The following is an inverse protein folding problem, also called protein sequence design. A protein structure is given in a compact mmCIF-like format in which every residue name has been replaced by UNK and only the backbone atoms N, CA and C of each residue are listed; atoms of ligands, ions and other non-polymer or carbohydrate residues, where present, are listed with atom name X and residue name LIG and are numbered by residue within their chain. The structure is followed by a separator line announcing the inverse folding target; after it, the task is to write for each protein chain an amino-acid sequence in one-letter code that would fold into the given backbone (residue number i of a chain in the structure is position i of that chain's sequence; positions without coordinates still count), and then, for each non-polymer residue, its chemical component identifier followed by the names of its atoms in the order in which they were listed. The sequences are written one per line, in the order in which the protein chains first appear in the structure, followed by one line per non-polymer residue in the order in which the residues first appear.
data_IF_428099557517
#
_entry.id   IF_428099557517
#
_cell.length_a   1.000
_cell.length_b   1.000
_cell.length_c   1.000
_cell.angle_alpha   90.00
_cell.angle_beta   90.00
_cell.angle_gamma   90.00
#
_symmetry.space_group_name_H-M   'P 1'
#
loop_
_entity.id
_entity.type
_entity.pdbx_description
1 polymer ?
#
# COMPACT_ATOMS: atom_id res chain seq x y z
N UNK A 1 0.95 10.95 -1.35
CA UNK A 1 -0.65 11.51 -0.73
C UNK A 1 -1.38 12.27 -1.79
N UNK A 2 -2.52 12.77 -2.36
CA UNK A 2 -2.81 13.35 -3.36
C UNK A 2 -2.34 14.56 -3.26
N UNK A 3 -2.37 15.25 -2.19
CA UNK A 3 -2.07 16.82 -1.95
C UNK A 3 -0.48 16.50 -1.91
N UNK A 4 0.39 15.54 -1.57
CA UNK A 4 1.91 15.64 -1.54
C UNK A 4 1.97 15.52 -3.43
N UNK A 5 1.41 14.85 -4.15
CA UNK A 5 1.32 14.52 -5.53
C UNK A 5 1.11 15.85 -6.21
N UNK A 6 0.53 17.21 -6.22
CA UNK A 6 0.26 17.88 -6.03
C UNK A 6 1.37 18.79 -6.25
N UNK A 7 1.95 19.02 -4.47
CA UNK A 7 2.58 19.66 -3.96
C UNK A 7 4.19 19.47 -4.91
N UNK A 8 4.86 17.85 -4.90
CA UNK A 8 5.68 17.70 -5.83
C UNK A 8 5.52 18.24 -7.31
N UNK A 9 4.75 18.13 -8.03
CA UNK A 9 4.27 18.68 -9.56
C UNK A 9 4.38 19.94 -9.49
N UNK A 10 3.99 20.44 -8.78
CA UNK A 10 4.48 22.55 -8.24
C UNK A 10 5.67 22.61 -8.10
N UNK A 11 6.31 22.06 -7.16
CA UNK A 11 7.98 21.95 -7.32
C UNK A 11 8.62 21.76 -8.16
N UNK A 12 8.23 21.04 -8.65
CA UNK A 12 9.18 20.37 -10.31
C UNK A 12 8.90 21.35 -11.40
N UNK A 13 7.87 22.45 -11.05
CA UNK A 13 7.52 23.62 -11.99
C UNK A 13 6.23 23.75 -12.95
N UNK A 14 4.92 22.74 -12.16
CA UNK A 14 4.10 22.57 -12.92
C UNK A 14 3.05 23.80 -12.96
N UNK A 15 2.74 24.44 -13.60
CA UNK A 15 1.78 25.95 -13.06
C UNK A 15 1.02 25.56 -12.31
N UNK A 16 0.66 26.07 -10.84
CA UNK A 16 -0.44 26.18 -10.02
C UNK A 16 -1.63 26.08 -10.51
N UNK A 17 -1.46 27.25 -11.58
CA UNK A 17 -3.44 26.68 -11.94
C UNK A 17 -3.60 25.49 -12.66
N UNK A 18 -2.55 24.60 -13.08
CA UNK A 18 -2.92 23.13 -13.86
C UNK A 18 -2.59 22.46 -12.95
N UNK A 19 -2.04 22.63 -11.29
CA UNK A 19 -1.15 21.17 -11.19
C UNK A 19 -2.59 20.78 -10.01
N UNK A 20 -3.76 21.00 -9.62
CA UNK A 20 -4.84 20.11 -9.04
C UNK A 20 -5.51 19.18 -10.42
N UNK A 21 -5.32 19.39 -11.53
CA UNK A 21 -5.67 18.77 -13.20
C UNK A 21 -5.19 17.87 -13.43
N UNK A 22 -3.65 18.06 -13.23
CA UNK A 22 -2.51 17.22 -13.61
C UNK A 22 -2.09 16.17 -12.48
N UNK A 23 -2.45 16.37 -11.25
CA UNK A 23 -2.40 15.42 -10.49
C UNK A 23 -3.72 14.68 -10.36
N UNK A 24 -4.46 15.08 -10.54
CA UNK A 24 -5.67 13.88 -10.83
C UNK A 24 -5.45 12.82 -12.11
N UNK A 25 -5.04 13.62 -13.51
CA UNK A 25 -4.81 12.86 -14.33
C UNK A 25 -3.99 11.82 -14.15
N UNK A 26 -2.51 12.31 -13.40
CA UNK A 26 -1.74 11.37 -13.12
C UNK A 26 -1.99 10.59 -11.98
N UNK A 27 -2.91 10.68 -11.31
CA UNK A 27 -3.43 9.98 -9.92
C UNK A 27 -4.14 8.65 -10.75
N UNK A 28 -5.05 9.09 -11.43
CA UNK A 28 -5.77 8.11 -11.95
C UNK A 28 -4.74 7.34 -12.82
N UNK A 29 -4.47 7.53 -13.85
CA UNK A 29 -3.55 6.54 -14.36
C UNK A 29 -2.41 5.84 -13.57
N UNK A 30 -2.03 6.10 -12.39
CA UNK A 30 -1.11 4.94 -11.27
C UNK A 30 -1.92 3.82 -10.69
N UNK A 31 -3.25 4.70 -10.15
CA UNK A 31 -3.83 4.01 -9.21
C UNK A 31 -5.01 3.76 -9.77
N UNK A 32 -6.08 4.07 -10.56
CA UNK A 32 -7.46 3.42 -11.56
C UNK A 32 -6.22 2.21 -12.53
N UNK A 33 -5.40 2.73 -13.09
CA UNK A 33 -4.95 1.72 -14.56
C UNK A 33 -4.06 0.88 -14.48
N UNK A 34 -3.05 1.12 -13.28
CA UNK A 34 -2.08 0.52 -13.29
C UNK A 34 -0.98 0.67 -14.22
N UNK A 35 -0.61 1.78 -14.68
CA UNK A 35 0.24 2.64 -15.39
C UNK A 35 1.39 2.87 -14.68
N UNK A 36 2.74 1.99 -14.99
CA UNK A 36 4.13 2.54 -14.71
C UNK A 36 4.96 3.61 -15.32
N UNK A 37 4.32 4.36 -16.61
CA UNK A 37 5.09 4.62 -17.66
C UNK A 37 4.54 6.11 -18.15
N UNK A 38 5.25 7.17 -17.84
CA UNK A 38 4.90 8.55 -18.48
C UNK A 38 4.72 8.73 -19.63
N UNK A 39 4.98 7.68 -20.53
CA UNK A 39 4.67 8.00 -21.51
C UNK A 39 3.36 7.02 -22.39
N UNK A 40 3.20 6.80 -21.56
CA UNK A 40 1.56 6.36 -21.59
C UNK A 40 -0.02 6.94 -21.07
N UNK A 41 0.90 7.61 -20.55
CA UNK A 41 0.02 8.79 -20.36
C UNK A 41 -0.97 9.71 -21.11
N UNK A 42 -1.61 9.17 -21.98
CA UNK A 42 -2.11 10.31 -23.43
C UNK A 42 -3.02 11.10 -23.48
N UNK A 43 -3.53 11.70 -21.90
CA UNK A 43 -4.02 12.92 -21.85
C UNK A 43 -3.07 13.89 -21.20
N UNK A 44 -2.17 13.62 -21.59
CA UNK A 44 -0.76 14.71 -21.16
C UNK A 44 -0.24 15.20 -22.41
N UNK A 45 0.42 16.38 -22.52
CA UNK A 45 1.48 16.84 -23.78
C UNK A 45 2.64 15.55 -23.24
N UNK A 46 3.53 15.55 -25.01
CA UNK A 46 4.20 14.66 -24.91
C UNK A 46 5.78 15.77 -24.29
N UNK A 47 5.53 16.94 -24.01
CA UNK A 47 6.64 17.62 -23.61
C UNK A 47 6.77 17.32 -22.23
N UNK A 48 5.31 17.58 -21.53
CA UNK A 48 5.41 17.23 -20.60
C UNK A 48 5.55 15.84 -19.58
N UNK A 49 5.28 14.39 -20.34
CA UNK A 49 5.38 12.93 -20.03
C UNK A 49 6.98 13.20 -19.91
N UNK A 50 8.06 13.72 -20.96
CA UNK A 50 9.37 14.25 -21.08
C UNK A 50 9.51 14.30 -19.83
N UNK A 51 8.98 15.51 -19.50
CA UNK A 51 9.76 16.51 -17.93
C UNK A 51 9.37 15.62 -16.92
N UNK A 52 7.97 14.94 -16.84
CA UNK A 52 8.16 13.80 -15.56
C UNK A 52 8.78 12.51 -15.62
N UNK A 53 9.22 12.12 -16.74
CA UNK A 53 10.22 11.06 -16.49
C UNK A 53 11.62 11.31 -16.21
N UNK A 54 11.90 12.37 -16.32
CA UNK A 54 13.58 13.09 -15.96
C UNK A 54 13.56 13.71 -14.55
N UNK A 55 12.51 13.70 -13.85
CA UNK A 55 12.22 13.93 -12.59
C UNK A 55 11.61 13.12 -11.30
N UNK A 56 10.90 12.27 -11.83
CA UNK A 56 10.01 11.38 -10.73
C UNK A 56 9.97 9.87 -11.86
N UNK A 57 10.10 9.08 -10.59
CA UNK A 57 9.92 7.71 -11.43
C UNK A 57 8.71 6.94 -10.58
N UNK A 58 8.30 5.52 -11.45
CA UNK A 58 7.06 5.31 -11.11
C UNK A 58 7.37 3.55 -10.81
N UNK A 59 8.00 3.70 -9.72
CA UNK A 59 8.85 2.42 -8.99
C UNK A 59 7.70 1.54 -8.34
N UNK A 60 7.26 0.25 -7.71
CA UNK A 60 6.57 -0.48 -6.99
C UNK A 60 7.92 -1.46 -6.13
N UNK A 61 7.91 -1.90 -5.24
CA UNK A 61 8.82 -3.34 -4.70
C UNK A 61 8.75 -4.92 -5.86
N UNK A 62 9.87 -4.51 -6.04
CA UNK A 62 10.68 -5.67 -6.97
C UNK A 62 9.82 -6.98 -6.34
N UNK A 63 9.57 -7.85 -7.37
CA UNK A 63 9.15 -8.99 -6.76
C UNK A 63 10.71 -10.23 -7.03
N UNK A 64 10.93 -10.42 -5.78
CA UNK A 64 11.94 -11.55 -5.71
C UNK A 64 11.63 -13.11 -6.17
N UNK A 65 10.42 -13.42 -5.50
CA UNK A 65 10.03 -15.01 -5.24
C UNK A 65 8.43 -14.67 -4.96
N UNK A 66 7.95 -15.21 -6.23
CA UNK A 66 6.44 -15.64 -5.88
C UNK A 66 5.92 -17.21 -5.79
N UNK A 67 5.64 -17.70 -5.05
CA UNK A 67 4.81 -18.59 -4.25
C UNK A 67 3.32 -18.88 -4.61
N UNK A 68 2.87 -19.68 -4.87
CA UNK A 68 1.01 -20.07 -5.14
C UNK A 68 1.06 -21.67 -4.58
N UNK A 69 0.29 -21.60 -3.52
CA UNK A 69 0.31 -22.63 -2.74
C UNK A 69 -1.35 -23.11 -3.67
N UNK A 70 -1.64 -24.32 -3.68
CA UNK A 70 -2.74 -25.26 -4.01
C UNK A 70 -3.98 -24.49 -3.71
N UNK A 71 -4.20 -23.80 -2.55
CA UNK A 71 -5.48 -22.82 -2.44
C UNK A 71 -5.97 -21.96 -2.88
N UNK A 72 -4.84 -21.24 -3.60
CA UNK A 72 -4.87 -19.84 -4.02
C UNK A 72 -3.52 -19.06 -3.31
N UNK A 73 -3.64 -18.95 -2.13
CA UNK A 73 -2.52 -18.21 -1.55
C UNK A 73 -1.42 -17.75 -2.37
N UNK A 74 -0.87 -16.46 -2.34
CA UNK A 74 0.12 -16.30 -3.10
C UNK A 74 0.87 -15.46 -1.93
N UNK A 75 2.14 -15.86 -1.70
CA UNK A 75 3.05 -15.49 -1.20
C UNK A 75 4.40 -14.94 -2.09
N UNK A 76 4.40 -13.51 -1.58
CA UNK A 76 5.56 -12.70 -2.23
C UNK A 76 6.57 -12.43 -1.26
N UNK A 77 8.22 -12.81 -1.49
CA UNK A 77 9.17 -11.71 -1.09
C UNK A 77 9.76 -10.67 -2.44
N UNK A 78 9.40 -9.29 -1.77
CA UNK A 78 9.39 -8.20 -2.40
C UNK A 78 10.81 -7.56 -1.88
N UNK A 79 11.57 -6.74 -2.72
CA UNK A 79 12.56 -6.05 -2.54
C UNK A 79 12.35 -4.73 -2.48
N UNK A 80 12.76 -4.07 -1.54
CA UNK A 80 12.40 -2.24 -1.31
C UNK A 80 13.67 -1.76 -1.83
N UNK A 81 13.32 0.08 -1.36
CA UNK A 81 14.46 0.65 -1.69
C UNK A 81 15.51 0.82 -0.51
N UNK A 82 16.83 0.49 -1.36
CA UNK A 82 17.92 0.35 -0.22
C UNK A 82 18.03 -1.17 -0.02
N UNK A 83 17.53 -2.29 -0.89
CA UNK A 83 17.68 -3.61 -0.55
C UNK A 83 17.32 -4.56 0.14
N UNK A 84 16.47 -4.52 0.87
CA UNK A 84 15.89 -4.59 1.96
C UNK A 84 14.61 -5.61 1.29
N UNK A 85 14.17 -6.39 2.49
CA UNK A 85 13.04 -7.38 1.69
C UNK A 85 12.03 -7.51 2.99
N UNK A 86 10.69 -7.53 2.29
CA UNK A 86 9.27 -8.09 2.80
C UNK A 86 8.55 -8.69 2.67
N UNK A 87 7.96 -9.28 3.13
CA UNK A 87 6.89 -10.31 2.92
C UNK A 87 5.33 -9.73 2.55
N UNK A 88 4.76 -10.06 1.16
CA UNK A 88 3.37 -9.33 1.02
C UNK A 88 2.47 -11.09 0.81
N UNK A 89 1.40 -11.28 1.32
CA UNK A 89 0.44 -12.65 1.02
C UNK A 89 -1.12 -11.97 0.20
N UNK A 90 -0.83 -12.30 -0.54
CA UNK A 90 -2.76 -12.66 -1.09
C UNK A 90 -3.38 -13.84 -0.82
N UNK A 91 -4.24 -13.38 -0.17
CA UNK A 91 -5.47 -15.02 0.38
C UNK A 91 -6.73 -14.88 -0.08
N UNK A 92 -7.12 -15.57 -1.27
CA UNK A 92 -8.41 -15.72 -2.05
C UNK A 92 -8.93 -16.53 -1.07
N UNK A 93 -10.41 -16.28 -0.99
CA UNK A 93 -11.72 -16.18 -0.85
C UNK A 93 -12.55 -16.87 -2.01
N UNK A 94 -13.92 -17.19 -1.60
CA UNK A 94 -15.23 -17.48 -2.27
C UNK A 94 -15.49 -16.03 -2.58
N UNK A 95 -15.97 -15.04 -1.89
CA UNK A 95 -16.32 -14.07 -1.93
C UNK A 95 -15.52 -12.58 -1.83
N UNK A 96 -14.08 -12.92 -1.85
CA UNK A 96 -13.10 -12.01 -1.77
C UNK A 96 -11.78 -12.24 -1.51
N UNK A 97 -10.73 -10.93 -1.52
CA UNK A 97 -9.09 -11.60 -1.64
C UNK A 97 -8.39 -11.04 -0.68
N UNK A 98 -8.14 -11.40 0.45
CA UNK A 98 -7.16 -10.11 1.31
C UNK A 98 -6.24 -10.19 1.04
N UNK A 99 -5.53 -8.99 1.28
CA UNK A 99 -3.99 -8.85 0.85
C UNK A 99 -3.53 -8.48 2.35
N UNK A 100 -2.35 -8.92 2.28
CA UNK A 100 -1.65 -9.20 3.74
C UNK A 100 -0.67 -8.47 3.48
N UNK A 101 -0.23 -6.59 4.07
CA UNK A 101 0.88 -6.17 3.77
C UNK A 101 1.79 -5.68 5.08
N UNK A 102 2.90 -5.47 4.59
CA UNK A 102 4.31 -5.51 5.75
C UNK A 102 4.08 -3.39 5.90
N UNK A 103 4.64 -3.13 6.96
CA UNK A 103 4.54 -1.98 7.27
C UNK A 103 6.09 -1.35 7.73
N UNK A 104 6.74 -2.29 8.16
CA UNK A 104 8.59 -2.05 8.53
C UNK A 104 8.89 -2.91 7.94
N UNK A 105 10.71 -2.98 7.88
CA UNK A 105 11.62 -3.49 7.65
C UNK A 105 11.91 -4.73 9.07
N UNK A 106 11.66 -5.76 9.51
CA UNK A 106 12.05 -6.38 10.96
C UNK A 106 11.21 -5.37 11.84
N UNK A 107 10.73 -5.84 12.87
CA UNK A 107 9.66 -5.26 14.20
C UNK A 107 10.45 -4.93 15.71
N UNK A 108 10.20 -3.78 16.12
CA UNK A 108 11.05 -3.50 17.55
C UNK A 108 9.94 -4.15 18.11
N UNK A 109 8.75 -4.83 18.44
CA UNK A 109 8.33 -5.57 19.17
C UNK A 109 8.68 -7.18 19.38
N UNK A 110 9.41 -7.40 20.35
CA UNK A 110 10.51 -8.96 20.84
C UNK A 110 8.78 -9.72 21.20
N UNK A 111 7.92 -9.67 19.97
CA UNK A 111 7.09 -10.89 20.20
C UNK A 111 7.50 -12.50 20.40
N UNK A 112 7.12 -13.04 21.06
CA UNK A 112 8.08 -14.01 21.11
C UNK A 112 7.68 -15.30 20.46
N UNK A 113 6.28 -15.53 20.16
CA UNK A 113 5.81 -16.19 18.98
C UNK A 113 6.11 -15.59 17.37
N UNK A 114 6.50 -14.34 17.20
CA UNK A 114 6.22 -13.57 15.82
C UNK A 114 7.61 -13.99 15.13
N UNK A 115 7.65 -14.61 13.97
CA UNK A 115 9.55 -14.43 13.38
C UNK A 115 9.83 -12.98 13.28
N UNK A 116 8.90 -12.43 12.80
CA UNK A 116 9.90 -10.67 12.43
C UNK A 116 9.88 -10.30 13.99
N UNK A 117 9.92 -10.44 15.03
CA UNK A 117 9.54 -10.27 16.11
C UNK A 117 11.07 -10.73 16.75
N UNK A 118 11.47 -11.74 16.21
CA UNK A 118 13.17 -12.24 16.50
C UNK A 118 14.31 -11.44 15.19
N UNK A 119 13.85 -10.58 14.60
CA UNK A 119 14.15 -9.52 13.39
C UNK A 119 14.42 -7.96 14.11
N UNK A 120 15.83 -8.13 14.16
CA UNK A 120 15.86 -5.97 14.59
C UNK A 120 15.35 -5.06 13.96
N UNK A 121 14.51 -4.31 14.14
CA UNK A 121 13.74 -3.62 13.31
C UNK A 121 15.21 -2.68 12.44
N UNK A 122 15.03 -2.40 11.36
CA UNK A 122 15.87 -1.64 10.10
C UNK A 122 15.00 -0.01 9.77
N UNK A 123 14.33 -0.16 9.60
CA UNK A 123 13.71 1.06 8.97
C UNK A 123 12.36 0.57 9.09
N UNK A 124 10.81 1.98 8.75
CA UNK A 124 9.89 2.06 8.16
C UNK A 124 10.00 2.06 7.14
N UNK A 125 9.18 1.23 6.47
CA UNK A 125 8.44 1.67 5.01
C UNK A 125 8.04 3.59 4.68
N UNK A 126 8.30 3.39 3.49
CA UNK A 126 7.57 4.69 2.76
C UNK A 126 6.46 4.69 2.45
N UNK A 127 5.25 5.87 2.72
CA UNK A 127 3.73 5.55 2.11
C UNK A 127 3.93 4.67 0.73
N UNK A 128 4.35 5.09 -0.21
CA UNK A 128 4.91 4.40 -1.91
C UNK A 128 5.06 3.19 -1.76
N UNK A 129 6.15 2.48 -0.76
CA UNK A 129 6.74 1.44 -0.65
C UNK A 129 5.66 0.45 -0.20
N UNK A 130 4.74 1.14 0.97
CA UNK A 130 3.54 0.51 1.70
C UNK A 130 2.61 0.27 0.26
N UNK A 131 2.30 1.22 -0.29
CA UNK A 131 0.96 1.29 -1.21
C UNK A 131 1.39 0.15 -2.45
N UNK A 132 2.67 0.75 -2.40
CA UNK A 132 3.30 -0.15 -4.11
C UNK A 132 3.30 -2.03 -3.74
N UNK A 133 2.85 -2.38 -2.30
CA UNK A 133 2.87 -3.63 -2.41
C UNK A 133 1.56 -4.22 -2.69
N UNK A 134 0.35 -3.61 -2.76
CA UNK A 134 -0.94 -3.46 -3.18
C UNK A 134 -0.93 -3.38 -4.48
N UNK A 135 -0.34 -2.41 -5.21
CA UNK A 135 0.10 -2.28 -6.75
C UNK A 135 0.87 -3.65 -7.58
N UNK A 136 1.66 -3.76 -6.78
CA UNK A 136 2.19 -5.72 -7.16
C UNK A 136 1.47 -6.30 -6.95
N UNK A 137 0.70 -7.29 -6.10
CA UNK A 137 -0.52 -7.52 -6.03
C UNK A 137 -1.36 -7.42 -7.38
N UNK A 138 -1.70 -6.55 -7.41
CA UNK A 138 -2.80 -6.18 -8.60
C UNK A 138 -2.25 -6.28 -9.67
N UNK A 139 -1.07 -6.28 -10.33
CA UNK A 139 -0.26 -6.35 -11.20
C UNK A 139 -0.46 -8.14 -11.75
N UNK A 140 0.11 -8.82 -10.52
CA UNK A 140 -0.31 -9.87 -10.23
C UNK A 140 -1.70 -10.22 -10.36
N UNK A 141 -2.48 -10.29 -10.14
CA UNK A 141 -3.76 -10.88 -10.37
C UNK A 141 -4.21 -10.44 -11.28
N UNK A 142 -3.70 -9.66 -12.26
CA UNK A 142 -4.07 -9.05 -13.61
C UNK A 142 -5.09 -8.56 -13.46
N UNK A 143 -5.81 -7.75 -12.16
CA UNK A 143 -7.18 -6.72 -12.10
C UNK A 143 -7.35 -5.61 -12.22
N UNK A 144 -6.06 -4.95 -13.29
CA UNK A 144 -6.45 -3.50 -14.17
C UNK A 144 -7.67 -3.32 -15.31
N UNK A 145 -7.96 -2.34 -15.07
CA UNK A 145 -9.08 -1.97 -16.10
C UNK A 145 -8.25 -2.16 -17.60
N UNK A 146 -9.02 -2.71 -18.51
CA UNK A 146 -8.07 -3.01 -19.82
C UNK A 146 -9.22 -1.95 -21.01
N UNK A 147 -8.89 -1.17 -21.56
CA UNK A 147 -9.48 -0.55 -23.05
C UNK A 147 -10.76 -1.23 -23.45
N UNK A 148 -11.83 -1.17 -23.41
CA UNK A 148 -12.75 -2.24 -24.22
C UNK A 148 -13.66 -2.83 -23.82
N UNK A 149 -12.93 -3.43 -22.25
CA UNK A 149 -13.39 -4.37 -21.57
C UNK A 149 -14.59 -3.42 -20.32
N UNK A 150 -15.49 -4.69 -20.38
CA UNK A 150 -16.98 -4.33 -19.44
C UNK A 150 -16.74 -4.65 -17.91
N UNK A 151 -16.66 -3.12 -17.24
CA UNK A 151 -15.94 -2.91 -15.66
C UNK A 151 -16.03 -4.48 -15.12
N UNK A 152 -15.02 -5.33 -14.86
CA UNK A 152 -14.93 -6.88 -14.41
C UNK A 152 -15.84 -6.35 -12.64
N UNK A 153 -16.87 -7.14 -12.57
CA UNK A 153 -17.70 -6.65 -11.32
C UNK A 153 -16.90 -7.45 -10.35
N UNK A 154 -16.23 -8.27 -10.18
CA UNK A 154 -15.31 -9.36 -9.15
C UNK A 154 -14.28 -8.22 -8.63
N UNK A 155 -13.87 -7.33 -7.84
CA UNK A 155 -12.78 -7.34 -7.20
C UNK A 155 -12.38 -8.81 -6.81
N UNK A 156 -10.85 -8.88 -7.43
CA UNK A 156 -9.85 -9.52 -6.34
C UNK A 156 -9.49 -9.40 -5.49
N UNK A 157 -8.59 -8.07 -5.33
CA UNK A 157 -8.20 -7.52 -4.43
C UNK A 157 -9.28 -6.51 -3.50
N UNK A 158 -10.44 -7.16 -2.63
CA UNK A 158 -11.44 -6.71 -1.99
C UNK A 158 -11.17 -6.44 -0.51
N UNK A 159 -9.93 -6.71 -0.21
CA UNK A 159 -9.55 -6.19 1.44
C UNK A 159 -8.15 -6.18 1.67
N UNK A 160 -7.79 -5.33 2.77
CA UNK A 160 -6.49 -4.96 3.14
C UNK A 160 -6.02 -5.08 4.55
N UNK A 161 -5.35 -5.76 4.78
CA UNK A 161 -4.70 -5.68 6.55
C UNK A 161 -3.47 -5.88 6.55
N UNK A 162 -3.04 -4.62 7.44
CA UNK A 162 -1.63 -4.42 8.12
C UNK A 162 -1.54 -5.25 8.87
N UNK A 163 -0.62 -7.03 8.45
CA UNK A 163 -0.54 -7.71 9.78
C UNK A 163 0.37 -8.46 9.25
N UNK A 164 1.48 -7.57 8.18
CA UNK A 164 2.68 -8.39 7.39
C UNK A 164 3.87 -8.06 8.59
N UNK A 165 5.31 -7.32 8.15
CA UNK A 165 6.39 -7.26 9.09
C UNK A 165 6.13 -5.74 9.16
N UNK A 166 6.46 -5.33 10.81
CA UNK A 166 6.19 -4.28 11.48
C UNK A 166 4.67 -4.33 12.29
N UNK A 167 5.37 -3.34 13.30
CA UNK A 167 4.05 -2.75 14.27
C UNK A 167 3.91 -1.17 13.15
N UNK A 168 2.30 -1.36 12.44
CA UNK A 168 1.90 -0.61 11.64
C UNK A 168 1.68 0.98 12.52
N UNK A 169 1.25 1.28 14.22
CA UNK A 169 1.38 1.97 14.61
C UNK A 169 2.55 2.70 14.98
N UNK A 170 3.72 1.92 15.29
CA UNK A 170 5.53 2.87 14.94
C UNK A 170 5.50 3.62 13.46
N UNK A 171 4.98 3.06 12.53
CA UNK A 171 5.18 4.01 11.63
C UNK A 171 3.64 4.29 10.65
N UNK A 172 3.15 5.26 11.71
CA UNK A 172 1.60 5.92 11.73
C UNK A 172 1.63 6.47 9.77
N UNK A 173 3.07 7.37 10.31
CA UNK A 173 2.48 8.94 9.18
C UNK A 173 2.48 7.96 7.63
N UNK A 174 3.56 7.08 7.74
CA UNK A 174 3.58 6.13 6.05
C UNK A 174 2.34 5.75 6.02
N UNK A 175 2.17 4.86 7.11
CA UNK A 175 0.49 3.66 7.23
C UNK A 175 -0.64 4.28 6.54
N UNK A 176 -0.90 5.93 7.66
CA UNK A 176 -1.92 6.94 6.85
C UNK A 176 -2.31 7.21 6.05
N UNK A 177 -0.52 7.80 4.85
CA UNK A 177 -0.32 8.28 3.41
C UNK A 177 -1.12 7.06 2.64
N UNK A 178 -0.73 6.32 2.99
CA UNK A 178 -1.17 4.86 2.42
C UNK A 178 -2.52 4.54 2.22
N UNK A 179 -3.14 4.55 3.09
CA UNK A 179 -4.13 3.85 3.08
C UNK A 179 -4.81 4.76 2.98
N UNK A 180 -4.42 6.17 2.87
CA UNK A 180 -5.40 7.27 2.37
C UNK A 180 -5.77 7.17 0.66
N UNK A 181 -4.25 6.75 0.16
CA UNK A 181 -3.83 6.35 -0.71
C UNK A 181 -4.88 5.14 -1.70
N UNK A 182 -5.00 3.90 -1.20
CA UNK A 182 -5.59 3.14 -1.03
C UNK A 182 -7.20 3.48 -1.01
N UNK A 183 -7.93 3.96 -0.01
CA UNK A 183 -9.31 4.70 -0.32
C UNK A 183 -9.55 5.96 -1.25
N UNK A 184 -8.52 6.17 -2.02
CA UNK A 184 -9.12 7.45 -2.58
C UNK A 184 -10.37 7.00 -3.70
N UNK A 185 -11.23 8.07 -3.94
CA UNK A 185 -12.04 7.22 -4.51
C UNK A 185 -12.04 7.31 -6.15
N UNK A 186 -10.97 8.60 -6.66
CA UNK A 186 -10.45 8.39 -7.95
C UNK A 186 -9.43 7.31 -8.38
N UNK A 187 -9.11 6.73 -7.71
CA UNK A 187 -7.78 5.82 -7.43
C UNK A 187 -8.07 4.06 -7.27
N UNK A 188 -7.78 3.64 -5.99
CA UNK A 188 -7.41 2.49 -5.38
C UNK A 188 -9.29 2.00 -5.68
N UNK A 189 -10.19 3.18 -4.79
CA UNK A 189 -11.54 2.84 -4.25
C UNK A 189 -11.31 1.85 -3.66
N UNK A 190 -10.80 1.58 -2.44
CA UNK A 190 -11.17 0.77 -1.29
C UNK A 190 -12.01 1.34 -0.36
N UNK A 191 -12.89 0.71 0.21
CA UNK A 191 -13.60 1.31 1.31
C UNK A 191 -13.14 0.99 3.01
N UNK A 192 -12.78 1.99 3.65
CA UNK A 192 -12.46 1.74 5.44
C UNK A 192 -12.52 0.74 5.74
N UNK A 193 -13.96 0.20 5.76
CA UNK A 193 -14.61 -0.76 6.54
C UNK A 193 -13.85 -2.40 5.41
N UNK A 194 -13.41 -2.39 5.01
CA UNK A 194 -12.01 -3.31 4.08
C UNK A 194 -10.37 -3.16 4.54
N UNK A 195 -10.40 -2.32 5.21
CA UNK A 195 -8.93 -2.06 5.98
C UNK A 195 -9.01 -2.38 6.94
N UNK A 196 -8.14 -3.22 7.84
CA UNK A 196 -8.11 -3.83 9.04
C UNK A 196 -6.62 -3.21 9.63
N UNK A 197 -6.18 -2.39 10.45
CA UNK A 197 -4.97 -1.98 11.03
C UNK A 197 -4.86 -3.05 12.21
N UNK A 198 -3.99 -3.80 12.24
CA UNK A 198 -3.70 -4.64 13.74
C UNK A 198 -2.48 -3.81 14.35
N UNK A 199 -2.89 -4.07 15.66
CA UNK A 199 -1.72 -3.52 16.66
C UNK A 199 -1.44 -4.23 17.93
N UNK A 200 0.15 -4.34 18.66
CA UNK A 200 0.30 -4.72 19.44
C UNK A 200 -0.51 -4.08 20.78
N UNK A 201 -1.03 -2.98 20.28
CA UNK A 201 -1.04 -2.27 21.47
C UNK A 201 -0.36 -0.66 21.83
N UNK A 202 -0.16 0.07 20.50
CA UNK A 202 0.23 1.22 20.94
C UNK A 202 -0.66 2.44 21.38
N UNK A 203 -1.31 2.65 22.19
CA UNK A 203 -2.62 3.19 22.79
C UNK A 203 -2.47 4.32 22.59
N UNK A 204 -1.29 5.27 22.71
CA UNK A 204 -1.56 6.79 21.97
C UNK A 204 -2.19 6.71 20.46
N UNK A 205 -1.60 5.78 19.82
CA UNK A 205 -1.69 6.41 18.47
C UNK A 205 -2.95 5.83 17.91
N UNK A 206 -3.43 4.89 18.89
CA UNK A 206 -5.16 3.94 18.66
C UNK A 206 -6.14 5.38 17.98
N UNK A 207 -6.11 5.83 19.16
CA UNK A 207 -7.09 6.70 18.80
C UNK A 207 -6.89 7.83 17.94
N UNK A 208 -5.53 8.10 16.83
CA UNK A 208 -5.04 8.67 15.50
C UNK A 208 -5.57 8.29 14.66
N UNK A 209 -5.43 7.04 14.68
CA UNK A 209 -6.13 6.05 13.65
C UNK A 209 -6.98 6.11 13.44
N UNK A 210 -8.11 5.87 14.03
CA UNK A 210 -9.75 6.44 13.98
C UNK A 210 -9.80 7.45 13.49
N UNK A 211 -9.39 8.97 13.91
CA UNK A 211 -9.39 10.10 13.73
C UNK A 211 -9.13 10.30 12.04
N UNK A 212 -7.88 9.77 11.81
CA UNK A 212 -7.03 10.24 10.77
C UNK A 212 -7.05 9.39 9.35
N UNK A 213 -7.46 7.69 9.28
CA UNK A 213 -7.55 6.60 8.75
C UNK A 213 -8.97 5.76 8.96
N UNK A 214 -9.62 5.98 9.53
CA UNK A 214 -10.92 5.46 10.22
C UNK A 214 -11.21 4.05 9.49
N UNK A 215 -10.13 3.42 9.00
CA UNK A 215 -10.39 2.00 9.08
C UNK A 215 -10.60 0.84 10.26
N UNK A 216 -10.46 -0.45 10.28
CA UNK A 216 -10.86 -1.44 11.16
C UNK A 216 -9.74 -1.67 11.73
N UNK A 217 -10.18 -1.73 13.60
CA UNK A 217 -8.88 -2.14 13.70
C UNK A 217 -9.02 -3.68 14.34
N UNK A 218 -7.94 -4.13 14.68
CA UNK A 218 -7.73 -5.37 15.13
C UNK A 218 -6.48 -5.54 16.36
N UNK A 219 -6.73 -5.93 17.33
CA UNK A 219 -5.97 -5.61 18.51
C UNK A 219 -5.11 -7.11 18.57
N UNK A 220 -3.50 -7.13 18.53
CA UNK A 220 -2.97 -8.29 19.00
C UNK A 220 -2.44 -8.47 20.27
N UNK A 221 -4.01 -9.23 20.85
CA UNK A 221 -3.91 -9.58 22.48
C UNK A 221 -3.23 -10.26 22.89
N UNK A 222 -3.58 -11.46 22.56
CA UNK A 222 -2.23 -12.94 22.64
C UNK A 222 -2.22 -13.74 23.99
N UNK A 223 -2.82 -12.64 24.82
CA UNK A 223 -2.98 -13.23 26.91
C UNK A 223 -4.08 -13.01 27.44
N UNK A 224 -4.48 -13.23 28.46
CA UNK A 224 -5.91 -13.32 29.37
C UNK A 224 -5.47 -12.37 30.76
N UNK A 225 -4.30 -12.36 31.01
CA UNK A 225 -3.31 -11.79 32.06
C UNK A 225 -2.22 -11.24 31.65
N UNK A 226 -1.99 -10.30 32.31
CA UNK A 226 -0.44 -9.44 32.18
C UNK A 226 0.60 -10.36 32.06
N UNK A 227 0.51 -10.78 33.64
CA UNK A 227 1.69 -11.94 33.68
C UNK A 227 2.23 -12.48 32.51
N UNK A 228 1.17 -13.37 31.90
CA UNK A 228 1.54 -14.38 30.87
C UNK A 228 1.84 -13.22 29.23
N UNK A 229 1.33 -12.09 29.16
CA UNK A 229 1.46 -10.97 28.08
C UNK A 229 2.80 -10.67 27.84
N UNK A 230 3.58 -10.08 29.47
CA UNK A 230 4.88 -9.31 29.57
C UNK A 230 5.81 -10.55 28.94
#
# INVERSE_FOLDING_TARGET
TRAALREALIAQGTPNKQAKMRAGQIWQWIYAKGCRDFSQMTNLSKDYRAKLAETFVLEVPEVITRQISNDGTRKYLVRIAGGHEVEIVYIPEEDRGTLCISSQVGCTLTCSFCHTGTQKLVRNLSAGEIIGQVLVARDDLGEWPEPGDPPNPVRLLSNIVLMGMGEPLYNFVNVRDAMKIAMDPEGICLSRRRITLSTSGVVPEIAKTAEEIGCLLAVSFHATTDEVRD
#
